data_IF_491589570255
#
_entry.id   IF_491589570255
#
_cell.length_a   1.000
_cell.length_b   1.000
_cell.length_c   1.000
_cell.angle_alpha   90.00
_cell.angle_beta   90.00
_cell.angle_gamma   90.00
#
_symmetry.space_group_name_H-M   'P 1'
#
loop_
_entity.id
_entity.type
_entity.pdbx_description
1 polymer ?
#
# COMPACT_ATOMS: atom_id res chain seq x y z
N UNK A 1 -0.32 -0.70 -4.16
CA UNK A 1 -0.12 0.53 -5.37
C UNK A 1 -1.47 1.57 -4.81
N UNK A 2 -1.30 2.64 -5.12
CA UNK A 2 -2.34 3.51 -4.80
C UNK A 2 -3.01 4.12 -5.97
N UNK A 3 -4.44 4.62 -6.06
CA UNK A 3 -4.87 4.89 -6.93
C UNK A 3 -6.13 6.11 -6.67
N UNK A 4 -6.47 7.18 -7.53
CA UNK A 4 -7.55 7.73 -7.09
C UNK A 4 -8.87 7.24 -7.37
N UNK A 5 -10.03 7.54 -6.36
CA UNK A 5 -11.32 7.30 -6.13
C UNK A 5 -11.70 8.04 -7.25
N UNK A 6 -12.73 7.19 -8.36
CA UNK A 6 -13.24 7.87 -9.61
C UNK A 6 -14.96 7.39 -9.02
N UNK A 7 -15.87 8.79 -9.25
CA UNK A 7 -17.16 8.57 -9.06
C UNK A 7 -17.62 7.69 -9.97
N UNK A 8 -18.63 6.99 -9.61
CA UNK A 8 -19.45 5.27 -9.82
C UNK A 8 -18.30 4.90 -10.13
N UNK A 9 -17.43 4.85 -9.79
CA UNK A 9 -16.17 3.51 -10.12
C UNK A 9 -16.41 2.43 -9.05
N UNK A 10 -16.14 1.27 -8.63
CA UNK A 10 -15.41 0.01 -7.89
C UNK A 10 -14.52 0.69 -7.33
N UNK A 11 -14.06 0.82 -6.09
CA UNK A 11 -13.10 0.53 -5.71
C UNK A 11 -13.16 -0.33 -4.19
N UNK A 12 -11.93 -0.60 -4.07
CA UNK A 12 -11.88 -1.49 -2.78
C UNK A 12 -11.58 -0.20 -1.39
N UNK A 13 -12.31 -0.64 -0.64
CA UNK A 13 -12.77 0.17 0.22
C UNK A 13 -11.79 -0.35 1.65
N UNK A 14 -10.87 -1.20 1.41
CA UNK A 14 -10.14 -2.07 2.63
C UNK A 14 -9.42 -0.76 3.30
N UNK A 15 -8.93 0.11 2.42
CA UNK A 15 -8.01 1.09 2.73
C UNK A 15 -8.10 2.54 2.20
N UNK A 16 -8.89 3.51 2.16
CA UNK A 16 -8.94 4.77 1.35
C UNK A 16 -7.95 5.81 2.48
N UNK A 17 -7.30 6.85 1.54
CA UNK A 17 -6.06 7.50 1.99
C UNK A 17 -7.12 9.23 1.73
N UNK A 18 -6.95 10.07 2.56
CA UNK A 18 -7.69 11.38 2.44
C UNK A 18 -6.50 12.31 2.04
N UNK A 19 -7.00 13.13 1.58
CA UNK A 19 -5.93 14.75 1.82
C UNK A 19 -5.19 14.72 3.00
N UNK A 20 -3.92 15.07 2.71
CA UNK A 20 -3.15 15.23 4.24
C UNK A 20 -2.50 14.03 4.79
N UNK A 21 -2.95 12.59 4.25
CA UNK A 21 -2.84 11.43 5.21
C UNK A 21 -0.74 11.30 4.46
N UNK A 22 -0.56 11.91 3.29
CA UNK A 22 0.40 11.87 2.90
C UNK A 22 1.18 12.77 1.66
N UNK A 23 1.88 13.61 2.05
CA UNK A 23 2.47 14.74 1.14
C UNK A 23 1.94 14.57 -0.53
N UNK A 24 1.71 13.37 -1.14
CA UNK A 24 1.58 13.25 -2.62
C UNK A 24 0.20 12.76 -2.17
N UNK A 25 -0.86 12.68 -1.56
CA UNK A 25 -2.29 12.23 -1.80
C UNK A 25 -2.73 13.66 -2.24
N UNK A 26 -3.22 14.48 -3.25
CA UNK A 26 -3.77 15.30 -3.01
C UNK A 26 -5.24 15.54 -3.35
N UNK A 27 -6.01 13.86 -3.91
CA UNK A 27 -7.30 13.95 -3.82
C UNK A 27 -7.27 12.32 -3.23
N UNK A 28 -9.10 11.80 -2.49
CA UNK A 28 -8.95 10.93 -2.07
C UNK A 28 -8.70 9.85 -2.88
N UNK A 29 -8.11 8.51 -2.37
CA UNK A 29 -7.45 7.11 -2.77
C UNK A 29 -7.81 6.51 -2.70
N UNK A 30 -7.26 4.99 -3.01
CA UNK A 30 -7.32 3.93 -2.02
C UNK A 30 -6.38 2.93 -2.39
N UNK A 31 -5.76 1.91 -1.78
CA UNK A 31 -4.68 0.91 -2.05
C UNK A 31 -5.42 -0.24 -2.78
N UNK A 32 -4.89 -0.20 -3.93
CA UNK A 32 -5.16 -1.10 -5.03
C UNK A 32 -4.38 -2.59 -4.03
N UNK A 33 -5.19 -3.68 -3.46
CA UNK A 33 -4.38 -4.87 -2.68
C UNK A 33 -4.11 -5.59 -3.58
N UNK A 34 -5.07 -6.31 -4.77
CA UNK A 34 -4.80 -6.92 -5.74
C UNK A 34 -3.50 -6.87 -6.54
N UNK A 35 -2.74 -5.75 -6.10
CA UNK A 35 -1.37 -5.44 -7.05
C UNK A 35 -0.62 -5.42 -5.83
N UNK A 36 -0.53 -6.20 -4.94
CA UNK A 36 0.30 -6.16 -3.73
C UNK A 36 1.82 -7.30 -4.10
N UNK A 37 2.86 -7.25 -3.48
CA UNK A 37 3.68 -7.78 -4.21
C UNK A 37 4.79 -7.75 -3.24
N UNK A 38 5.43 -8.92 -3.05
CA UNK A 38 6.70 -8.82 -2.11
C UNK A 38 7.98 -9.08 -2.96
N UNK A 39 8.64 -8.00 -2.38
CA UNK A 39 10.39 -7.48 -2.93
C UNK A 39 11.23 -7.95 -2.03
N UNK A 40 12.27 -8.37 -2.32
CA UNK A 40 13.54 -8.45 -1.54
C UNK A 40 14.17 -6.72 -0.99
N UNK A 41 14.57 -6.90 0.32
CA UNK A 41 14.87 -5.52 0.39
C UNK A 41 16.12 -4.95 0.28
N UNK A 42 17.20 -5.82 -0.33
CA UNK A 42 18.12 -5.77 -1.13
C UNK A 42 17.91 -4.89 -2.76
N UNK A 43 16.80 -5.69 -3.07
CA UNK A 43 16.22 -5.05 -4.67
C UNK A 43 15.79 -4.17 -4.22
N UNK A 44 15.17 -4.05 -3.29
CA UNK A 44 14.46 -2.26 -3.33
C UNK A 44 15.56 -1.48 -2.82
N UNK A 45 16.38 -1.48 -2.04
CA UNK A 45 17.58 -0.88 -1.85
C UNK A 45 18.41 -0.34 -3.13
N UNK A 46 18.34 -1.15 -3.75
CA UNK A 46 19.56 -1.26 -4.69
C UNK A 46 18.66 -0.25 -5.66
N UNK A 47 17.52 -0.47 -6.10
CA UNK A 47 16.41 0.41 -6.98
C UNK A 47 16.47 1.41 -6.45
N UNK A 48 16.24 2.25 -5.58
CA UNK A 48 16.52 3.35 -4.45
C UNK A 48 18.23 4.26 -4.84
N UNK A 49 19.27 3.32 -4.66
CA UNK A 49 20.59 3.82 -4.81
C UNK A 49 20.76 3.91 -6.31
N UNK A 50 20.20 3.46 -7.44
CA UNK A 50 20.14 3.72 -8.78
C UNK A 50 19.66 4.30 -9.04
N UNK A 51 18.64 5.40 -8.59
CA UNK A 51 17.19 6.42 -8.37
C UNK A 51 16.21 5.98 -9.49
N UNK A 52 16.04 4.61 -9.65
CA UNK A 52 14.79 4.06 -10.28
C UNK A 52 13.79 4.11 -9.27
N UNK A 53 14.19 3.95 -8.28
CA UNK A 53 12.82 4.56 -7.27
C UNK A 53 13.08 5.66 -6.64
N UNK A 54 11.99 6.86 -6.42
CA UNK A 54 12.22 7.79 -5.36
C UNK A 54 11.54 7.46 -4.46
N UNK A 55 12.78 8.21 -2.97
CA UNK A 55 12.87 7.60 -1.63
C UNK A 55 11.69 8.84 -1.38
N UNK A 56 10.75 8.82 -0.90
CA UNK A 56 9.31 9.54 -0.46
C UNK A 56 9.57 9.44 1.34
N UNK A 57 8.51 10.49 1.87
CA UNK A 57 8.35 10.53 3.81
C UNK A 57 7.53 9.01 3.54
N UNK A 58 7.89 8.75 4.89
CA UNK A 58 7.03 7.86 5.89
C UNK A 58 5.59 8.01 6.07
N UNK A 59 4.90 7.54 6.17
CA UNK A 59 3.73 8.08 6.45
C UNK A 59 3.50 7.74 7.56
N UNK A 60 2.92 8.54 8.17
CA UNK A 60 2.29 8.64 9.71
C UNK A 60 2.05 7.47 10.24
N UNK A 61 2.66 6.93 11.43
CA UNK A 61 1.60 5.87 12.07
C UNK A 61 0.48 5.56 11.99
N UNK A 62 -0.15 6.49 12.11
CA UNK A 62 -1.79 5.99 11.97
C UNK A 62 -1.92 5.47 10.66
N UNK A 63 -1.31 6.45 9.96
CA UNK A 63 -1.99 5.91 8.07
C UNK A 63 -1.28 4.49 8.06
N UNK A 64 -0.23 4.01 7.83
CA UNK A 64 0.67 3.30 7.75
C UNK A 64 -0.52 1.78 8.77
N UNK A 65 -0.68 2.24 9.60
CA UNK A 65 -1.58 0.99 10.37
C UNK A 65 -2.78 0.71 10.04
N UNK A 66 -3.72 1.52 9.27
CA UNK A 66 -4.48 1.57 8.38
C UNK A 66 -4.44 0.97 7.24
N UNK A 67 -3.08 0.91 6.67
CA UNK A 67 -2.51 0.50 5.64
C UNK A 67 -2.46 -1.37 5.59
N UNK A 68 -2.14 -1.61 6.89
CA UNK A 68 -1.36 -3.00 7.51
C UNK A 68 -2.84 -3.56 7.75
N UNK A 69 -3.40 -3.04 8.33
CA UNK A 69 -5.28 -3.65 8.58
C UNK A 69 -5.87 -3.61 7.32
N UNK A 70 -5.62 -3.33 6.47
CA UNK A 70 -6.74 -3.08 5.10
C UNK A 70 -5.89 -4.50 4.33
N UNK A 71 -4.77 -4.89 4.98
CA UNK A 71 -4.02 -6.16 4.75
C UNK A 71 -5.33 -7.49 4.99
N UNK A 72 -5.67 -7.29 5.93
CA UNK A 72 -6.83 -8.70 6.68
C UNK A 72 -7.99 -8.32 6.43
N UNK A 73 -8.69 -7.11 5.84
CA UNK A 73 -9.73 -6.62 5.03
C UNK A 73 -10.13 -6.84 3.97
N UNK A 74 -9.01 -6.75 2.80
CA UNK A 74 -9.25 -6.80 1.84
C UNK A 74 -9.27 -8.16 0.79
N UNK A 75 -10.42 -7.84 0.08
CA UNK A 75 -10.44 -9.86 -0.56
C UNK A 75 -10.15 -9.72 -1.72
N UNK A 76 -9.47 -8.72 -2.24
CA UNK A 76 -8.76 -8.61 -3.24
C UNK A 76 -7.12 -9.21 -3.13
N UNK A 77 -6.45 -9.19 -1.89
CA UNK A 77 -5.36 -9.47 -1.58
C UNK A 77 -4.92 -11.00 -2.08
N UNK A 78 -4.17 -11.00 -2.76
CA UNK A 78 -3.59 -12.49 -3.35
C UNK A 78 -2.86 -13.12 -2.52
N UNK A 79 -3.23 -14.66 -2.38
CA UNK A 79 -2.79 -15.49 -1.58
C UNK A 79 -1.74 -15.71 -1.09
N UNK A 80 -0.89 -15.22 -2.01
CA UNK A 80 1.01 -15.61 -1.82
C UNK A 80 1.26 -14.32 -0.59
N UNK A 81 0.54 -13.17 -0.55
CA UNK A 81 0.80 -12.25 0.00
C UNK A 81 0.27 -12.20 1.16
N UNK A 82 -0.90 -12.98 1.27
CA UNK A 82 -1.41 -13.12 2.80
C UNK A 82 -0.38 -14.37 3.58
N UNK A 83 -0.14 -15.20 2.66
CA UNK A 83 0.35 -16.53 3.70
C UNK A 83 1.65 -15.72 3.20
N UNK A 84 2.58 -14.62 2.83
CA UNK A 84 3.78 -14.03 3.42
C UNK A 84 3.72 -13.39 4.37
N UNK A 85 2.29 -12.34 4.73
CA UNK A 85 2.16 -11.43 5.54
C UNK A 85 2.13 -12.48 6.91
N UNK A 86 1.40 -13.25 6.72
CA UNK A 86 1.10 -14.18 8.26
C UNK A 86 2.79 -14.67 8.50
N UNK A 87 3.43 -15.64 7.69
CA UNK A 87 4.61 -16.32 7.72
C UNK A 87 5.72 -15.18 8.47
N UNK A 88 5.27 -13.80 8.08
CA UNK A 88 7.07 -12.79 8.67
C UNK A 88 5.70 -11.98 9.96
N UNK A 89 4.96 -12.17 10.51
CA UNK A 89 4.00 -11.80 11.61
C UNK A 89 3.94 -10.16 11.28
N UNK A 90 3.12 -9.94 10.01
CA UNK A 90 2.95 -8.38 9.48
C UNK A 90 1.58 -8.21 9.79
N UNK A 91 0.53 -9.70 9.50
CA UNK A 91 -0.42 -9.76 9.59
C UNK A 91 -0.99 -10.73 10.57
#
# INVERSE_FOLDING_TARGET
MITSIKKNRFYDDACVLDVGDHEFITHPSYLLYRLAETDLAIHLSNMVQKRFYLQKQDFRPEVYDRIVDGLRISDELPSRVIAYAESRMII
#
